data_IF_117545843410
#
_entry.id   IF_117545843410
#
_cell.length_a   1.000
_cell.length_b   1.000
_cell.length_c   1.000
_cell.angle_alpha   90.00
_cell.angle_beta   90.00
_cell.angle_gamma   90.00
#
_symmetry.space_group_name_H-M   'P 1'
#
loop_
_entity.id
_entity.type
_entity.pdbx_description
1 polymer ?
#
# COMPACT_ATOMS: atom_id res chain seq x y z
N UNK A 1 -22.73 2.72 18.38
CA UNK A 1 -24.37 3.06 18.96
C UNK A 1 -25.14 3.30 18.06
N UNK A 2 -25.80 3.73 17.63
CA UNK A 2 -27.40 4.04 16.80
C UNK A 2 -26.68 5.63 16.37
N UNK A 3 -26.62 6.65 17.72
CA UNK A 3 -26.36 8.02 17.38
C UNK A 3 -24.95 8.20 16.92
N UNK A 4 -23.99 7.29 17.05
CA UNK A 4 -22.49 7.41 16.49
C UNK A 4 -22.74 7.26 14.90
N UNK A 5 -23.95 6.44 14.69
CA UNK A 5 -24.19 6.21 12.94
C UNK A 5 -24.25 7.19 12.08
N UNK A 6 -25.66 8.14 13.14
CA UNK A 6 -26.13 9.33 12.49
C UNK A 6 -25.13 10.63 12.31
N UNK A 7 -24.09 10.17 12.85
CA UNK A 7 -22.87 11.52 12.83
C UNK A 7 -21.49 11.29 12.34
N UNK A 8 -21.74 9.72 10.96
CA UNK A 8 -20.80 9.24 10.21
C UNK A 8 -21.07 9.52 8.92
N UNK A 9 -20.01 9.76 7.94
CA UNK A 9 -20.07 9.71 6.79
C UNK A 9 -18.79 8.52 6.34
N UNK A 10 -19.39 7.44 5.59
CA UNK A 10 -18.12 6.69 4.98
C UNK A 10 -17.85 6.77 3.73
N UNK A 11 -16.61 6.73 3.43
CA UNK A 11 -16.30 7.14 1.87
C UNK A 11 -15.34 5.48 1.71
N UNK A 12 -15.76 5.00 0.96
CA UNK A 12 -15.54 3.76 -0.09
C UNK A 12 -15.27 3.94 -1.16
N UNK A 13 -14.19 3.07 -1.82
CA UNK A 13 -14.10 2.92 -3.51
C UNK A 13 -13.52 1.51 -3.32
N UNK A 14 -14.03 0.56 -4.60
CA UNK A 14 -13.71 -0.77 -4.73
C UNK A 14 -12.13 -0.44 -5.35
N UNK A 15 -11.37 0.72 -5.77
CA UNK A 15 -10.01 0.93 -6.42
C UNK A 15 -8.96 0.35 -6.30
N UNK A 16 -8.95 -0.03 -4.60
CA UNK A 16 -7.53 -0.89 -4.20
C UNK A 16 -8.04 -2.29 -3.71
N UNK A 17 -9.17 -2.72 -3.19
CA UNK A 17 -9.35 -4.42 -3.13
C UNK A 17 -9.66 -5.19 -4.47
N UNK A 18 -10.00 -4.50 -5.57
CA UNK A 18 -10.41 -4.99 -6.91
C UNK A 18 -9.39 -4.38 -7.87
N UNK A 19 -8.53 -3.65 -7.74
CA UNK A 19 -7.52 -2.88 -8.86
C UNK A 19 -8.40 -1.63 -9.84
N UNK A 20 -9.31 -1.23 -9.22
CA UNK A 20 -10.12 -0.49 -10.21
C UNK A 20 -9.96 0.78 -9.57
N UNK A 21 -8.66 1.29 -9.65
CA UNK A 21 -8.44 2.79 -9.63
C UNK A 21 -8.65 3.73 -10.81
N UNK A 22 -8.28 3.48 -11.93
CA UNK A 22 -8.46 3.75 -13.16
C UNK A 22 -10.59 4.39 -13.71
N UNK A 23 -10.77 3.38 -12.69
CA UNK A 23 -11.99 3.78 -13.50
C UNK A 23 -12.96 5.11 -12.24
N UNK A 24 -12.01 5.55 -11.11
CA UNK A 24 -12.28 6.97 -10.84
C UNK A 24 -13.39 6.68 -10.12
N UNK A 25 -14.18 5.99 -9.38
CA UNK A 25 -15.22 5.48 -8.75
C UNK A 25 -15.25 5.28 -7.55
N UNK A 26 -16.24 5.81 -6.34
CA UNK A 26 -16.17 5.84 -5.54
C UNK A 26 -17.55 5.74 -4.31
N UNK A 27 -17.85 5.43 -3.77
CA UNK A 27 -19.81 5.67 -2.82
C UNK A 27 -19.47 5.63 -1.40
N UNK A 28 -20.40 6.74 -0.88
CA UNK A 28 -20.44 7.14 0.47
C UNK A 28 -21.56 6.54 0.76
N UNK A 29 -21.71 6.41 2.20
CA UNK A 29 -22.89 5.59 3.37
C UNK A 29 -22.93 6.64 4.12
N UNK A 30 -24.46 7.14 3.59
CA UNK A 30 -24.75 7.88 4.96
C UNK A 30 -25.93 8.25 5.62
N UNK A 31 -26.07 7.75 6.89
CA UNK A 31 -27.19 6.88 7.09
C UNK A 31 -28.45 8.35 7.15
N UNK A 32 -27.79 9.59 8.09
CA UNK A 32 -27.90 10.57 8.66
C UNK A 32 -28.99 11.53 7.24
N UNK A 33 -30.01 11.52 6.95
CA UNK A 33 -30.90 12.41 5.77
C UNK A 33 -30.72 13.40 5.33
N UNK A 34 -30.25 14.23 6.83
CA UNK A 34 -30.00 15.89 6.94
C UNK A 34 -28.34 16.03 6.01
N UNK A 35 -27.52 15.00 6.41
CA UNK A 35 -25.90 15.32 6.80
C UNK A 35 -25.79 14.52 4.35
N UNK A 36 -26.70 13.75 4.42
CA UNK A 36 -27.03 12.90 2.74
C UNK A 36 -27.73 14.13 2.04
N UNK A 37 -28.51 15.29 2.70
CA UNK A 37 -29.48 15.92 1.62
C UNK A 37 -28.16 17.36 1.14
N UNK A 38 -27.63 17.70 2.54
CA UNK A 38 -26.01 18.62 2.38
C UNK A 38 -24.86 18.36 1.41
N UNK A 39 -24.63 17.38 1.38
CA UNK A 39 -23.53 16.36 0.72
C UNK A 39 -24.09 16.47 -0.53
N UNK A 40 -25.41 15.90 -0.89
CA UNK A 40 -25.54 16.41 -2.43
C UNK A 40 -26.19 17.81 -3.19
N UNK A 41 -26.58 18.45 -2.25
CA UNK A 41 -26.64 20.29 -2.52
C UNK A 41 -25.35 20.35 -2.77
N UNK A 42 -24.16 20.25 -1.93
CA UNK A 42 -22.73 20.23 -2.41
C UNK A 42 -22.58 19.88 -4.05
N UNK A 43 -22.69 18.85 -4.04
CA UNK A 43 -22.46 18.06 -5.32
C UNK A 43 -23.29 19.01 -6.71
N UNK A 44 -24.32 19.54 -6.29
CA UNK A 44 -24.81 19.76 -6.63
C UNK A 44 -24.38 20.87 -7.84
N UNK A 45 -23.73 21.93 -6.54
CA UNK A 45 -23.21 23.26 -6.70
C UNK A 45 -21.77 22.74 -7.73
N UNK A 46 -20.85 22.00 -7.58
CA UNK A 46 -19.65 21.75 -7.98
C UNK A 46 -20.08 21.12 -9.69
N UNK A 47 -21.35 20.64 -9.76
CA UNK A 47 -21.67 20.01 -11.11
C UNK A 47 -20.88 18.24 -10.98
N UNK A 48 -20.66 17.86 -9.79
CA UNK A 48 -20.22 16.57 -9.88
C UNK A 48 -21.47 15.63 -9.61
N UNK A 49 -22.38 15.34 -10.42
CA UNK A 49 -23.19 14.65 -10.31
C UNK A 49 -22.87 12.76 -10.64
N UNK A 50 -22.43 12.71 -11.69
CA UNK A 50 -22.07 11.28 -12.24
C UNK A 50 -20.94 10.79 -12.58
N UNK A 51 -21.24 9.85 -11.56
CA UNK A 51 -19.78 9.17 -12.03
C UNK A 51 -19.61 8.03 -14.05
N UNK A 52 -18.52 8.08 -13.95
CA UNK A 52 -19.00 7.46 -15.49
C UNK A 52 -19.48 5.82 -15.31
N UNK A 53 -19.91 5.51 -16.35
CA UNK A 53 -20.92 4.42 -16.53
C UNK A 53 -19.75 3.24 -16.48
N UNK A 54 -18.59 3.12 -16.95
CA UNK A 54 -17.89 2.29 -16.95
C UNK A 54 -17.39 1.63 -15.03
N UNK A 55 -17.13 2.56 -14.70
CA UNK A 55 -16.86 2.87 -12.97
C UNK A 55 -17.90 2.03 -12.65
N UNK A 56 -19.17 2.79 -12.59
CA UNK A 56 -20.58 2.14 -12.25
C UNK A 56 -20.66 0.83 -12.14
N UNK A 57 -20.52 0.05 -13.33
CA UNK A 57 -20.85 -1.14 -13.81
C UNK A 57 -19.51 -2.22 -12.94
N UNK A 58 -18.17 -1.41 -13.32
CA UNK A 58 -16.97 -2.28 -12.66
C UNK A 58 -17.55 -2.54 -11.11
N UNK A 59 -18.15 -1.37 -10.04
CA UNK A 59 -18.26 -1.23 -8.73
C UNK A 59 -19.07 -2.44 -8.70
N UNK A 60 -19.98 -2.32 -9.40
CA UNK A 60 -21.01 -3.57 -9.21
C UNK A 60 -21.05 -4.75 -9.30
N UNK A 61 -20.40 -5.05 -10.63
CA UNK A 61 -19.44 -6.17 -10.78
C UNK A 61 -18.73 -6.55 -9.98
N UNK A 62 -18.18 -5.46 -9.37
CA UNK A 62 -16.58 -6.15 -8.06
C UNK A 62 -16.86 -6.79 -6.69
N UNK A 63 -18.61 -6.07 -6.48
CA UNK A 63 -18.90 -6.72 -5.22
C UNK A 63 -19.67 -7.71 -5.49
N UNK A 64 -20.63 -7.81 -6.70
CA UNK A 64 -21.65 -8.81 -6.98
C UNK A 64 -21.22 -10.31 -7.57
N UNK A 65 -19.95 -10.21 -7.99
CA UNK A 65 -18.93 -11.74 -8.99
C UNK A 65 -17.52 -11.73 -8.58
N UNK A 66 -17.13 -10.71 -8.07
CA UNK A 66 -15.36 -11.11 -7.78
C UNK A 66 -15.28 -11.38 -6.31
N UNK A 67 -15.38 -12.29 -5.67
CA UNK A 67 -15.49 -12.48 -4.52
C UNK A 67 -14.05 -13.86 -4.70
N UNK A 68 -14.25 -14.56 -5.17
CA UNK A 68 -13.75 -16.19 -5.41
C UNK A 68 -12.64 -15.36 -6.15
N UNK A 69 -12.55 -13.77 -6.81
CA UNK A 69 -11.35 -13.16 -7.36
C UNK A 69 -10.11 -12.72 -6.19
N UNK A 70 -11.01 -12.38 -5.14
CA UNK A 70 -10.56 -11.31 -4.37
C UNK A 70 -9.94 -12.42 -3.08
N UNK A 71 -10.57 -13.45 -3.19
CA UNK A 71 -9.81 -14.94 -2.67
C UNK A 71 -8.77 -15.45 -2.93
N UNK A 72 -8.37 -15.70 -4.01
CA UNK A 72 -7.69 -15.99 -4.86
C UNK A 72 -5.82 -15.07 -4.62
N UNK A 73 -6.60 -13.30 -4.89
CA UNK A 73 -5.69 -12.60 -4.63
C UNK A 73 -5.11 -12.32 -3.15
N UNK A 74 -5.74 -12.68 -2.13
CA UNK A 74 -5.65 -12.40 -0.49
C UNK A 74 -4.40 -13.61 -0.62
N UNK A 75 -4.44 -14.90 -1.05
CA UNK A 75 -3.46 -16.08 -1.04
C UNK A 75 -2.14 -15.52 -1.29
N UNK A 76 -2.38 -14.82 -2.66
CA UNK A 76 -1.22 -13.99 -3.13
C UNK A 76 -0.07 -13.28 -2.63
N UNK A 77 -1.28 -12.47 -1.68
CA UNK A 77 -0.54 -11.59 -0.69
C UNK A 77 0.47 -11.88 0.73
N UNK A 78 -1.12 -13.09 1.05
CA UNK A 78 -0.09 -13.54 1.72
C UNK A 78 0.81 -14.20 2.07
N UNK A 79 0.85 -15.19 0.77
CA UNK A 79 2.64 -15.76 0.73
C UNK A 79 3.47 -14.70 0.20
N UNK A 80 3.44 -13.59 -0.36
CA UNK A 80 4.10 -12.61 -0.61
C UNK A 80 4.54 -12.02 0.63
N UNK A 81 3.48 -11.90 1.49
CA UNK A 81 3.81 -11.03 3.01
C UNK A 81 5.15 -12.33 3.41
N UNK A 82 4.80 -13.38 3.42
CA UNK A 82 5.81 -14.46 4.16
C UNK A 82 6.52 -14.91 3.81
N UNK A 83 7.02 -14.45 2.13
CA UNK A 83 8.15 -14.47 1.55
C UNK A 83 9.05 -13.22 1.86
N UNK A 84 8.35 -12.29 2.22
CA UNK A 84 9.61 -10.89 2.45
C UNK A 84 9.75 -11.10 3.93
N UNK A 85 8.89 -11.23 4.38
CA UNK A 85 9.22 -11.70 6.71
C UNK A 85 10.49 -13.00 6.39
N UNK A 86 10.17 -13.74 5.49
CA UNK A 86 11.18 -14.90 5.67
C UNK A 86 12.85 -14.46 5.35
N UNK A 87 12.48 -13.88 4.07
CA UNK A 87 13.97 -13.67 3.17
C UNK A 87 14.32 -12.24 4.25
N UNK A 88 14.00 -11.92 4.52
CA UNK A 88 14.57 -10.43 5.29
C UNK A 88 15.00 -11.29 6.54
N UNK A 89 14.37 -11.98 7.45
CA UNK A 89 14.61 -12.53 8.69
C UNK A 89 16.11 -13.41 8.41
N UNK A 90 16.24 -14.28 7.77
CA UNK A 90 17.45 -14.79 6.94
C UNK A 90 18.32 -14.55 6.32
N UNK A 91 18.26 -13.51 5.73
CA UNK A 91 19.50 -12.79 4.86
C UNK A 91 19.62 -11.23 4.93
N UNK A 92 19.13 -10.44 5.69
CA UNK A 92 19.08 -8.93 5.76
C UNK A 92 18.28 -8.64 7.57
N UNK A 93 18.95 -9.19 8.54
CA UNK A 93 18.44 -9.07 9.84
C UNK A 93 18.17 -7.55 10.18
N UNK A 94 18.88 -6.64 9.44
CA UNK A 94 18.75 -5.40 9.84
C UNK A 94 17.82 -5.06 9.39
N UNK A 95 17.02 -5.04 8.62
CA UNK A 95 15.68 -4.61 8.07
C UNK A 95 14.88 -5.64 9.06
N UNK A 96 13.75 -5.06 9.52
CA UNK A 96 12.66 -5.46 9.91
C UNK A 96 11.07 -5.36 9.61
N UNK A 97 10.17 -6.30 8.91
CA UNK A 97 9.48 -5.96 8.46
C UNK A 97 8.19 -5.61 9.90
N UNK A 98 7.17 -4.36 9.43
CA UNK A 98 6.04 -4.13 10.90
C UNK A 98 5.06 -5.44 10.14
N UNK A 99 4.32 -5.68 11.01
CA UNK A 99 3.29 -6.66 10.86
C UNK A 99 2.23 -5.87 9.96
N UNK A 100 1.71 -6.56 9.30
CA UNK A 100 0.58 -6.25 8.13
C UNK A 100 -0.28 -6.71 8.40
N UNK A 101 -1.26 -6.52 9.05
CA UNK A 101 -2.95 -6.19 9.29
C UNK A 101 -4.10 -6.44 8.22
N UNK A 102 -3.20 -5.31 7.79
CA UNK A 102 -4.41 -5.01 6.70
C UNK A 102 -3.49 -4.76 5.17
N UNK A 103 -4.40 -4.55 3.74
CA UNK A 103 -3.89 -3.92 3.08
C UNK A 103 -2.81 -4.70 2.40
N UNK A 104 -1.48 -4.49 1.29
CA UNK A 104 -0.64 -4.66 0.22
C UNK A 104 0.43 -3.89 0.20
N UNK A 105 0.61 -2.76 1.36
CA UNK A 105 1.56 -2.29 1.67
C UNK A 105 1.89 -2.21 2.91
N UNK A 106 3.34 -2.91 2.71
CA UNK A 106 4.10 -3.31 4.23
C UNK A 106 5.13 -2.16 4.18
N UNK A 107 5.63 -1.36 5.71
CA UNK A 107 6.18 -0.76 5.88
C UNK A 107 7.60 -2.14 6.79
N UNK A 108 8.88 -1.49 5.91
CA UNK A 108 10.10 -1.96 6.88
C UNK A 108 10.75 -1.35 7.18
N UNK A 109 11.47 -1.13 8.50
CA UNK A 109 12.35 -0.60 9.54
C UNK A 109 13.30 -0.97 9.17
N UNK A 110 14.47 0.32 8.42
CA UNK A 110 15.27 0.24 8.12
C UNK A 110 16.43 0.55 8.78
N UNK A 111 16.03 1.08 10.05
CA UNK A 111 17.01 1.66 11.05
C UNK A 111 18.55 0.68 11.31
N UNK A 112 18.32 -0.42 11.46
CA UNK A 112 19.45 -1.32 11.24
C UNK A 112 20.85 -1.47 10.61
N UNK A 113 20.79 -0.45 9.23
CA UNK A 113 20.85 -0.39 7.95
C UNK A 113 22.01 0.73 8.20
N UNK A 114 21.80 1.37 9.61
CA UNK A 114 22.42 2.70 10.12
C UNK A 114 22.94 3.89 8.83
N UNK A 115 22.03 4.10 7.95
CA UNK A 115 21.87 5.04 7.03
C UNK A 115 21.43 6.66 7.46
N UNK A 116 21.64 7.67 7.04
CA UNK A 116 20.14 8.57 7.19
C UNK A 116 19.24 8.09 6.37
N UNK A 117 18.07 8.74 6.57
CA UNK A 117 16.76 9.07 5.32
C UNK A 117 17.30 9.18 4.32
N UNK A 118 18.03 10.34 4.02
CA UNK A 118 18.20 10.66 2.09
C UNK A 118 19.08 9.49 2.31
N UNK A 119 20.31 9.23 2.72
CA UNK A 119 21.23 8.01 2.12
C UNK A 119 20.20 6.44 1.86
N UNK A 120 19.02 6.20 2.45
CA UNK A 120 18.58 5.24 2.51
C UNK A 120 17.62 5.00 1.28
N UNK A 121 17.35 6.34 1.26
CA UNK A 121 15.99 6.40 -0.29
C UNK A 121 16.61 6.59 -1.67
N UNK A 122 18.08 6.93 -1.63
CA UNK A 122 19.28 6.68 -2.47
C UNK A 122 19.90 5.38 -2.72
N UNK A 123 19.78 4.19 -1.17
CA UNK A 123 20.29 3.31 -1.43
C UNK A 123 19.11 2.56 -2.27
N UNK A 124 18.06 2.65 -1.99
CA UNK A 124 17.13 2.12 -2.23
C UNK A 124 16.73 2.15 -3.78
N UNK A 125 16.77 3.21 -4.18
CA UNK A 125 16.94 3.53 -5.65
C UNK A 125 17.60 3.57 -6.57
N UNK A 126 18.95 3.76 -6.08
CA UNK A 126 20.22 3.95 -7.12
C UNK A 126 20.96 2.07 -6.56
N UNK A 127 20.94 1.75 -5.72
CA UNK A 127 22.16 0.66 -5.69
C UNK A 127 20.89 -1.00 -5.21
N UNK A 128 19.66 -0.85 -4.79
CA UNK A 128 19.09 -1.89 -4.79
C UNK A 128 17.61 -2.04 -5.76
N UNK A 129 17.87 -0.78 -6.42
CA UNK A 129 16.77 -0.71 -7.63
C UNK A 129 15.94 -0.89 -7.23
N UNK A 130 15.46 -0.73 -6.32
CA UNK A 130 13.91 -0.62 -5.76
C UNK A 130 13.33 0.35 -5.62
N UNK A 131 12.32 0.47 -6.40
CA UNK A 131 11.19 1.66 -6.00
C UNK A 131 10.22 1.78 -5.12
N UNK A 132 10.27 2.01 -3.98
CA UNK A 132 9.75 1.97 -2.65
C UNK A 132 9.16 3.92 -2.60
N UNK A 133 8.15 3.68 -1.24
CA UNK A 133 7.70 5.01 -1.29
C UNK A 133 8.61 5.22 0.00
N UNK A 134 9.30 6.16 0.48
CA UNK A 134 10.45 7.19 1.28
C UNK A 134 9.37 6.94 2.78
N UNK A 135 9.48 6.33 3.59
CA UNK A 135 8.76 7.12 4.74
C UNK A 135 8.80 8.86 4.99
N UNK A 136 9.69 9.18 4.48
CA UNK A 136 9.67 10.86 4.53
C UNK A 136 8.69 11.57 4.27
N UNK A 137 8.04 11.15 3.01
CA UNK A 137 6.34 11.48 2.92
C UNK A 137 5.56 11.16 3.99
N UNK A 138 5.61 10.47 4.62
CA UNK A 138 4.68 10.23 5.94
C UNK A 138 4.83 11.11 7.28
N UNK A 139 5.92 11.68 6.72
CA UNK A 139 6.40 12.25 8.63
C UNK A 139 7.72 12.45 8.67
N UNK A 140 8.56 13.38 9.26
CA UNK A 140 10.00 12.52 9.64
C UNK A 140 10.34 12.06 10.64
N UNK A 141 9.53 11.34 11.34
CA UNK A 141 9.80 10.17 12.56
C UNK A 141 9.70 8.98 11.67
N UNK A 142 9.41 8.87 10.33
CA UNK A 142 9.38 7.94 9.43
C UNK A 142 10.15 8.05 8.28
N UNK A 143 11.77 8.48 8.48
CA UNK A 143 12.50 8.55 7.71
C UNK A 143 13.23 7.69 7.51
N UNK A 144 12.99 6.81 8.10
CA UNK A 144 14.15 5.63 8.04
C UNK A 144 13.00 4.46 8.23
N UNK A 145 12.06 4.75 7.54
CA UNK A 145 11.80 3.48 6.86
C UNK A 145 11.21 3.52 5.72
N UNK A 146 10.94 2.42 5.20
CA UNK A 146 10.60 2.28 3.89
C UNK A 146 8.99 1.59 3.57
N UNK A 147 8.65 2.22 2.30
CA UNK A 147 6.72 1.42 2.69
C UNK A 147 6.71 0.53 0.99
N UNK A 148 6.74 -0.86 0.84
CA UNK A 148 6.97 -1.39 -0.12
C UNK A 148 5.04 -2.59 -0.63
N UNK A 149 5.23 -2.32 -1.67
CA UNK A 149 3.98 -3.05 -2.54
C UNK A 149 3.48 -4.39 -2.67
N UNK A 150 3.42 -5.06 -1.93
CA UNK A 150 3.39 -6.74 -1.84
C UNK A 150 2.20 -7.10 -3.25
N UNK A 151 1.49 -6.17 -3.76
CA UNK A 151 0.40 -6.82 -4.54
C UNK A 151 1.46 -6.60 -5.73
N UNK A 152 2.27 -7.59 -6.71
CA UNK A 152 2.90 -8.26 -7.74
C UNK A 152 3.34 -9.16 -7.66
N UNK A 153 4.03 -9.80 -9.20
CA UNK A 153 4.08 -11.12 -9.15
C UNK A 153 5.27 -11.42 -8.34
N UNK A 154 5.10 -12.67 -7.43
CA UNK A 154 6.34 -13.36 -6.19
C UNK A 154 7.64 -12.88 -7.25
N UNK A 155 7.13 -13.60 -8.32
CA UNK A 155 8.99 -13.45 -9.11
C UNK A 155 9.71 -12.19 -9.16
N UNK A 156 8.70 -10.93 -9.28
CA UNK A 156 9.18 -9.94 -9.42
C UNK A 156 9.90 -9.58 -7.64
N UNK A 157 9.07 -9.70 -6.91
CA UNK A 157 9.78 -9.34 -5.49
C UNK A 157 11.16 -10.50 -4.99
N UNK A 158 10.92 -11.76 -5.28
CA UNK A 158 11.97 -12.69 -5.37
C UNK A 158 13.28 -12.11 -5.61
N UNK A 159 13.24 -10.98 -7.22
CA UNK A 159 13.75 -10.47 -8.09
C UNK A 159 15.03 -9.63 -6.92
N UNK A 160 14.24 -8.48 -6.47
CA UNK A 160 13.89 -7.20 -5.70
C UNK A 160 14.72 -7.84 -4.71
N UNK A 161 14.41 -8.58 -4.07
CA UNK A 161 14.83 -9.17 -2.18
C UNK A 161 16.32 -9.41 -2.91
N UNK A 162 16.57 -10.14 -3.93
CA UNK A 162 17.56 -10.40 -4.23
C UNK A 162 18.87 -9.30 -4.59
N UNK A 163 18.41 -8.05 -5.30
CA UNK A 163 18.76 -6.91 -5.57
C UNK A 163 19.34 -6.63 -4.65
N UNK A 164 18.63 -6.09 -3.16
CA UNK A 164 18.34 -5.79 -2.24
C UNK A 164 19.95 -6.01 -1.48
N UNK A 165 19.64 -7.11 -1.63
CA UNK A 165 20.56 -8.34 -0.66
C UNK A 165 22.23 -7.91 -0.92
N UNK A 166 22.22 -8.18 -2.21
CA UNK A 166 23.78 -8.41 -3.40
C UNK A 166 24.26 -6.80 -3.07
N UNK A 167 22.68 -5.37 -3.11
CA UNK A 167 23.38 -4.25 -2.75
C UNK A 167 23.87 -4.17 -1.55
N UNK A 168 23.40 -4.95 -0.30
CA UNK A 168 23.71 -4.71 1.08
C UNK A 168 25.05 -5.13 1.11
N UNK A 169 25.81 -6.28 0.52
CA UNK A 169 26.52 -7.06 0.66
C UNK A 169 28.05 -6.49 0.38
N UNK A 170 27.69 -5.82 -0.92
CA UNK A 170 28.42 -5.09 -1.57
C UNK A 170 28.75 -3.70 -0.79
N UNK A 171 27.68 -3.19 -0.30
CA UNK A 171 28.05 -1.89 0.65
C UNK A 171 28.96 -2.45 1.89
N UNK A 172 28.65 -3.72 2.58
CA UNK A 172 29.42 -3.75 3.49
C UNK A 172 30.77 -4.52 3.47
N UNK A 173 30.98 -4.74 2.08
CA UNK A 173 32.54 -5.33 2.07
C UNK A 173 33.29 -3.82 1.57
N UNK A 174 32.67 -2.87 1.02
CA UNK A 174 33.14 -1.33 0.98
C UNK A 174 33.76 -1.18 2.24
N UNK A 175 32.99 -1.03 2.74
CA UNK A 175 33.20 -0.42 4.10
C UNK A 175 34.16 -1.02 5.19
N UNK A 176 34.87 -2.04 4.47
CA UNK A 176 35.65 -3.14 5.52
C UNK A 176 37.17 -3.26 5.09
N UNK A 177 36.99 -2.52 4.10
CA UNK A 177 38.36 -2.15 3.26
C UNK A 177 39.15 -0.41 3.88
N UNK A 178 38.67 0.01 4.45
CA UNK A 178 39.54 1.32 5.02
C UNK A 178 39.62 0.96 6.77
#
# INVERSE_FOLDING_TARGET
SEDLAQNIVTCNAPSKTFNLAGMITSYLVIPNPEIRALVLAGRRREGTFHCNIAGYRALEIAYDACEDWLEELLEVLRANRDLVEQFLRDNIPQIRPVPLEATYLQWLDCKGLGMTGMELDRFMRDEAYWFTDPGSLFGADSALFQRINLACPTSALESTLERLKQAIDHKSASAGTL
#
